data_IF_594580138561
#
_entry.id   IF_594580138561
#
_cell.length_a   1.000
_cell.length_b   1.000
_cell.length_c   1.000
_cell.angle_alpha   90.00
_cell.angle_beta   90.00
_cell.angle_gamma   90.00
#
_symmetry.space_group_name_H-M   'P 1'
#
loop_
_entity.id
_entity.type
_entity.pdbx_description
1 polymer ?
#
# COMPACT_ATOMS: atom_id res chain seq x y z
N UNK A 1 -15.03 -38.20 -13.96
CA UNK A 1 -15.71 -36.82 -14.21
C UNK A 1 -16.34 -35.52 -12.92
N UNK A 2 -17.35 -36.35 -12.06
CA UNK A 2 -16.77 -35.66 -10.77
C UNK A 2 -16.37 -35.53 -9.92
N UNK A 3 -15.03 -36.54 -10.19
CA UNK A 3 -14.21 -36.50 -9.04
C UNK A 3 -12.99 -35.19 -9.63
N UNK A 4 -13.27 -34.64 -10.84
CA UNK A 4 -12.50 -33.88 -11.83
C UNK A 4 -12.97 -32.67 -11.27
N UNK A 5 -14.30 -32.18 -11.57
CA UNK A 5 -14.89 -31.54 -11.40
C UNK A 5 -14.76 -30.66 -9.84
N UNK A 6 -14.84 -32.11 -8.56
CA UNK A 6 -14.58 -31.27 -7.58
C UNK A 6 -13.36 -30.67 -6.83
N UNK A 7 -12.12 -31.40 -7.83
CA UNK A 7 -10.67 -31.35 -7.76
C UNK A 7 -10.83 -29.50 -8.40
N UNK A 8 -11.26 -29.32 -9.54
CA UNK A 8 -11.16 -28.30 -10.00
C UNK A 8 -11.51 -27.11 -9.45
N UNK A 9 -12.97 -27.22 -8.45
CA UNK A 9 -13.91 -26.81 -7.93
C UNK A 9 -12.70 -26.11 -6.66
N UNK A 10 -12.05 -27.01 -6.19
CA UNK A 10 -10.83 -26.72 -4.74
C UNK A 10 -10.30 -25.97 -5.54
N UNK A 11 -9.53 -25.92 -6.20
CA UNK A 11 -8.48 -25.43 -6.77
C UNK A 11 -8.63 -24.18 -6.97
N UNK A 12 -9.73 -23.70 -7.54
CA UNK A 12 -10.46 -22.52 -7.75
C UNK A 12 -11.12 -21.70 -6.85
N UNK A 13 -11.52 -22.46 -5.90
CA UNK A 13 -11.88 -22.09 -4.00
C UNK A 13 -9.93 -21.72 -3.30
N UNK A 14 -8.96 -22.31 -3.27
CA UNK A 14 -8.00 -22.07 -3.08
C UNK A 14 -7.40 -20.65 -3.88
N UNK A 15 -6.99 -20.73 -5.14
CA UNK A 15 -6.86 -19.60 -5.91
C UNK A 15 -7.61 -17.98 -5.51
N UNK A 16 -9.12 -18.32 -4.91
CA UNK A 16 -9.71 -17.38 -4.70
C UNK A 16 -9.65 -16.68 -3.29
N UNK A 17 -9.44 -17.93 -2.02
CA UNK A 17 -8.70 -17.49 -0.76
C UNK A 17 -7.66 -16.66 -0.69
N UNK A 18 -6.12 -17.44 -1.60
CA UNK A 18 -5.26 -16.64 -1.58
C UNK A 18 -5.15 -15.20 -2.77
N UNK A 19 -6.08 -15.06 -3.35
CA UNK A 19 -6.18 -13.35 -3.81
C UNK A 19 -6.74 -12.66 -3.44
N UNK A 20 -7.85 -13.58 -2.40
CA UNK A 20 -8.11 -12.51 -0.88
C UNK A 20 -7.74 -12.32 -0.13
N UNK A 21 -6.57 -12.83 0.01
CA UNK A 21 -5.62 -12.35 1.03
C UNK A 21 -4.99 -11.17 1.39
N UNK A 22 -5.39 -10.11 2.68
CA UNK A 22 -4.79 -9.23 2.60
C UNK A 22 -4.39 -8.93 3.77
N UNK A 23 -2.79 -7.86 3.94
CA UNK A 23 -3.09 -7.56 5.56
C UNK A 23 -3.01 -6.35 5.68
N UNK A 24 -3.13 -5.78 6.48
CA UNK A 24 -3.97 -4.61 7.50
C UNK A 24 -2.77 -4.32 8.76
N UNK A 25 -2.23 -3.13 8.73
CA UNK A 25 -1.13 -2.43 9.29
C UNK A 25 -1.54 -1.27 9.82
N UNK A 26 -2.01 -1.51 11.14
CA UNK A 26 -2.10 0.02 12.01
C UNK A 26 -0.75 0.63 12.34
N UNK A 27 -1.08 2.26 11.83
CA UNK A 27 -0.26 3.63 12.20
C UNK A 27 -0.29 4.25 12.80
N UNK A 28 -1.60 4.05 13.78
CA UNK A 28 -1.71 4.83 14.86
C UNK A 28 -3.19 4.53 15.35
N UNK A 29 -3.85 5.05 16.31
CA UNK A 29 -5.40 4.82 17.00
C UNK A 29 -6.19 5.18 15.90
N UNK A 30 -6.29 5.66 14.75
CA UNK A 30 -7.53 6.32 13.81
C UNK A 30 -7.01 5.70 12.04
N UNK A 31 -5.40 5.55 11.59
CA UNK A 31 -4.78 5.36 11.09
C UNK A 31 -4.21 4.01 10.55
N UNK A 32 -4.99 3.20 9.36
CA UNK A 32 -4.89 2.00 8.88
C UNK A 32 -4.58 1.96 7.46
N UNK A 33 -3.33 0.99 7.14
CA UNK A 33 -3.26 0.76 5.79
C UNK A 33 -3.33 -0.62 5.42
N UNK A 34 -4.31 -0.82 4.40
CA UNK A 34 -4.32 -2.60 3.94
C UNK A 34 -3.34 -2.75 2.79
N UNK A 35 -2.85 -3.64 2.70
CA UNK A 35 -2.17 -3.94 1.49
C UNK A 35 -2.77 -5.15 1.06
N UNK A 36 -3.56 -5.48 -0.19
CA UNK A 36 -4.09 -6.36 -0.63
C UNK A 36 -2.83 -6.67 -2.48
N UNK A 37 -2.63 -7.92 -1.93
CA UNK A 37 -1.77 -8.70 -3.08
C UNK A 37 -3.01 -9.37 -3.75
N UNK A 38 -3.14 -8.90 -5.36
CA UNK A 38 -3.78 -9.67 -6.08
C UNK A 38 -3.21 -10.93 -6.69
N UNK A 39 -3.68 -11.97 -8.07
CA UNK A 39 -3.22 -12.39 -8.54
C UNK A 39 -2.80 -11.67 -10.11
N UNK A 40 -1.85 -12.15 -10.64
CA UNK A 40 -1.35 -11.29 -11.83
C UNK A 40 -0.40 -9.78 -11.60
N UNK A 41 0.78 -10.18 -10.32
CA UNK A 41 1.36 -9.19 -10.01
C UNK A 41 0.51 -7.85 -9.96
N UNK A 42 -0.59 -7.89 -8.96
CA UNK A 42 -1.33 -6.88 -8.81
C UNK A 42 -1.40 -6.40 -7.66
N UNK A 43 -0.96 -5.25 -7.05
CA UNK A 43 -1.17 -4.64 -4.97
C UNK A 43 -2.23 -3.67 -5.31
N UNK A 44 -3.33 -4.10 -4.10
CA UNK A 44 -4.09 -2.62 -4.24
C UNK A 44 -3.75 -2.05 -2.63
N UNK A 45 -3.44 -1.19 -2.67
CA UNK A 45 -3.22 -0.50 -1.47
C UNK A 45 -4.10 0.79 -0.60
N UNK A 46 -4.66 0.69 0.23
CA UNK A 46 -5.64 1.64 0.96
C UNK A 46 -5.62 2.04 2.12
N UNK A 47 -5.69 3.69 2.72
CA UNK A 47 -5.53 4.36 3.65
C UNK A 47 -6.51 3.70 4.67
N UNK A 48 -7.19 2.96 4.52
CA UNK A 48 -8.11 2.61 5.64
C UNK A 48 -8.62 1.02 5.74
N UNK A 49 -9.09 0.57 6.55
CA UNK A 49 -9.25 -1.11 7.21
C UNK A 49 -10.36 -1.40 5.84
N UNK A 50 -9.90 -2.54 4.64
CA UNK A 50 -10.49 -2.88 4.02
C UNK A 50 -10.54 -4.38 3.83
N UNK A 51 -12.15 -4.73 4.22
CA UNK A 51 -12.45 -5.94 4.21
C UNK A 51 -13.54 -6.68 3.09
N UNK A 52 -14.13 -5.54 2.59
CA UNK A 52 -14.60 -6.12 1.22
C UNK A 52 -14.21 -6.90 0.30
N UNK A 53 -14.55 -8.02 0.00
CA UNK A 53 -14.28 -8.92 -1.95
C UNK A 53 -13.92 -7.84 -2.52
N UNK A 54 -14.77 -6.33 -2.42
CA UNK A 54 -14.66 -6.35 -3.63
C UNK A 54 -13.81 -5.00 -3.78
N UNK A 55 -13.56 -4.44 -4.88
CA UNK A 55 -12.13 -3.66 -4.87
C UNK A 55 -12.61 -2.09 -4.60
N UNK A 56 -11.50 -1.23 -3.79
CA UNK A 56 -12.26 0.30 -2.79
C UNK A 56 -12.25 1.06 -3.89
N UNK A 57 -13.02 2.29 -3.88
CA UNK A 57 -13.42 3.01 -4.52
C UNK A 57 -12.19 4.19 -4.65
N UNK A 58 -11.57 4.20 -3.63
CA UNK A 58 -10.35 5.31 -3.57
C UNK A 58 -9.18 3.71 -3.00
N UNK A 59 -8.02 3.90 -3.75
CA UNK A 59 -6.61 3.26 -3.88
C UNK A 59 -5.56 3.21 -4.43
N UNK A 60 -4.75 2.55 -4.26
CA UNK A 60 -3.00 2.88 -4.60
C UNK A 60 -2.95 1.55 -5.69
N UNK A 61 -2.82 1.41 -6.95
CA UNK A 61 -2.61 0.18 -7.60
C UNK A 61 -1.26 0.25 -8.22
N UNK A 62 -0.93 -0.61 -7.57
CA UNK A 62 0.96 -1.09 -8.33
C UNK A 62 0.90 -2.39 -8.57
N UNK A 63 2.03 -2.87 -8.86
CA UNK A 63 2.73 -4.32 -8.81
C UNK A 63 3.09 -5.05 -7.31
N UNK A 64 2.99 -6.25 -7.47
CA UNK A 64 3.48 -7.02 -6.09
C UNK A 64 5.35 -7.18 -6.08
N UNK A 65 5.95 -6.09 -6.66
CA UNK A 65 7.23 -5.77 -6.56
C UNK A 65 7.80 -4.74 -6.93
N UNK A 66 7.26 -3.83 -6.16
CA UNK A 66 7.07 -2.52 -5.62
C UNK A 66 7.90 -1.84 -4.50
N UNK A 67 8.74 -1.21 -3.96
CA UNK A 67 8.96 -0.50 -2.93
C UNK A 67 7.89 0.77 -2.62
N UNK A 68 6.99 0.84 -1.77
CA UNK A 68 6.51 1.99 -1.85
C UNK A 68 6.53 2.43 -0.42
N UNK A 69 6.72 3.78 -0.38
CA UNK A 69 6.48 4.61 1.56
C UNK A 69 5.47 6.11 0.76
N UNK A 70 4.50 5.50 2.22
CA UNK A 70 3.11 6.38 2.13
C UNK A 70 3.61 7.17 3.74
N UNK A 71 3.19 8.85 3.17
CA UNK A 71 3.50 10.09 3.93
C UNK A 71 2.39 10.74 4.54
N UNK A 72 1.38 10.47 5.54
CA UNK A 72 0.18 11.39 5.54
C UNK A 72 0.45 11.80 6.58
N UNK A 73 0.50 13.52 6.37
CA UNK A 73 0.29 14.63 7.29
C UNK A 73 -0.88 14.39 8.22
N UNK A 74 -0.44 14.64 9.81
CA UNK A 74 -1.07 14.41 11.01
C UNK A 74 -2.38 15.65 10.76
N UNK A 75 -1.53 16.86 10.62
CA UNK A 75 -1.93 18.51 10.87
C UNK A 75 -3.23 18.80 9.57
N UNK A 76 -2.79 18.43 8.12
CA UNK A 76 -3.44 18.78 7.27
C UNK A 76 -4.77 17.91 6.44
N UNK A 77 -5.83 18.00 6.44
CA UNK A 77 -6.76 17.52 5.94
C UNK A 77 -7.12 17.08 4.31
N UNK A 78 -6.06 18.57 3.75
CA UNK A 78 -6.38 18.56 2.35
C UNK A 78 -5.49 17.99 1.77
N UNK A 79 -4.30 17.12 1.94
CA UNK A 79 -3.67 16.19 0.86
C UNK A 79 -4.48 14.51 1.55
N UNK A 80 -4.75 14.02 0.87
CA UNK A 80 -4.66 12.58 0.95
C UNK A 80 -3.72 11.92 1.79
N UNK A 81 -2.19 11.57 0.63
CA UNK A 81 -1.06 11.49 1.13
C UNK A 81 0.05 11.90 0.26
N UNK A 82 1.30 11.54 0.55
CA UNK A 82 2.47 11.94 -0.67
C UNK A 82 3.09 10.09 -0.61
N UNK A 83 3.54 10.09 -1.85
CA UNK A 83 3.71 8.49 -2.30
C UNK A 83 4.91 8.65 -3.01
N UNK A 84 6.11 7.79 -2.00
CA UNK A 84 7.45 7.88 -3.02
C UNK A 84 6.97 6.08 -3.48
N UNK A 85 7.31 5.77 -4.69
CA UNK A 85 7.72 4.88 -5.61
C UNK A 85 8.98 4.32 -5.86
N UNK A 86 9.82 3.64 -5.26
CA UNK A 86 11.02 3.29 -5.11
C UNK A 86 12.00 2.66 -6.00
N UNK A 87 10.97 1.87 -7.03
CA UNK A 87 11.13 0.70 -7.90
C UNK A 87 11.05 1.55 -9.02
N UNK A 88 10.69 2.87 -9.43
CA UNK A 88 9.75 3.05 -11.10
C UNK A 88 8.89 2.37 -11.26
N UNK A 89 8.25 1.19 -10.78
CA UNK A 89 6.85 0.65 -11.28
C UNK A 89 5.80 1.36 -11.03
N UNK A 90 4.78 1.15 -12.25
CA UNK A 90 3.72 1.56 -12.38
C UNK A 90 3.00 1.59 -11.29
N UNK A 91 2.56 2.97 -10.38
CA UNK A 91 1.49 3.44 -9.70
C UNK A 91 0.45 4.17 -10.39
N UNK A 92 -0.38 3.80 -10.14
CA UNK A 92 -1.66 3.99 -10.31
C UNK A 92 -2.82 4.40 -9.10
N UNK A 93 -3.38 5.77 -9.18
CA UNK A 93 -4.12 6.45 -8.03
C UNK A 93 -5.62 6.83 -8.47
N UNK A 94 -6.73 5.90 -7.84
CA UNK A 94 -7.76 5.76 -7.72
C UNK A 94 -8.66 6.77 -6.84
N UNK A 95 -9.65 7.48 -7.21
CA UNK A 95 -10.48 8.25 -5.81
C UNK A 95 -9.92 8.99 -5.72
N UNK A 96 -8.66 9.38 -5.58
CA UNK A 96 -7.99 10.37 -4.29
C UNK A 96 -7.70 11.93 -5.43
N UNK A 97 -7.61 13.12 -4.54
CA UNK A 97 -7.76 14.22 -5.28
C UNK A 97 -6.58 14.85 -5.01
N UNK A 98 -5.67 14.51 -3.70
CA UNK A 98 -4.71 15.59 -3.66
C UNK A 98 -3.06 14.65 -3.33
N UNK A 99 -2.67 14.55 -4.42
CA UNK A 99 -1.38 13.69 -4.30
C UNK A 99 0.05 13.94 -4.77
N UNK A 100 1.05 14.19 -3.85
CA UNK A 100 2.44 13.81 -4.50
C UNK A 100 3.03 12.82 -4.80
N UNK A 101 3.77 12.24 -5.86
CA UNK A 101 3.81 11.23 -6.32
C UNK A 101 5.63 11.62 -6.66
N UNK A 102 6.48 10.99 -5.66
CA UNK A 102 8.26 10.80 -6.24
C UNK A 102 8.33 9.64 -6.51
N UNK A 103 8.85 9.32 -7.76
CA UNK A 103 9.76 8.35 -8.18
C UNK A 103 11.09 8.09 -7.98
N UNK A 104 12.11 7.16 -8.36
CA UNK A 104 13.07 7.08 -7.55
C UNK A 104 14.13 8.07 -8.17
N UNK A 105 13.83 8.47 -9.37
CA UNK A 105 14.89 9.77 -9.38
C UNK A 105 14.79 11.47 -8.54
N UNK A 106 13.86 10.99 -7.65
CA UNK A 106 13.57 12.40 -7.41
C UNK A 106 13.80 11.77 -5.43
N UNK A 107 14.35 10.92 -5.35
CA UNK A 107 14.04 10.24 -3.74
C UNK A 107 14.74 11.24 -2.70
N UNK A 108 16.22 11.93 -3.22
CA UNK A 108 16.70 13.36 -2.38
C UNK A 108 15.98 14.26 -2.53
N UNK A 109 14.63 15.00 -3.19
CA UNK A 109 14.01 15.53 -3.02
C UNK A 109 12.75 15.45 -1.95
N UNK A 110 12.29 13.81 -2.54
CA UNK A 110 12.11 13.13 -1.25
C UNK A 110 11.93 13.15 0.44
N UNK A 111 13.48 12.81 0.74
CA UNK A 111 14.17 12.55 1.44
C UNK A 111 14.42 14.46 2.28
N UNK A 112 15.04 15.57 1.56
CA UNK A 112 15.31 16.43 2.09
C UNK A 112 13.71 17.11 2.86
N UNK A 113 12.25 16.87 2.27
CA UNK A 113 11.21 17.02 2.53
C UNK A 113 10.52 16.26 3.41
N UNK A 114 10.73 15.13 4.04
CA UNK A 114 10.05 14.47 4.45
C UNK A 114 10.96 13.79 5.61
N UNK A 115 12.74 13.89 5.88
CA UNK A 115 13.14 13.42 6.62
C UNK A 115 14.18 14.47 7.27
N UNK A 116 14.40 14.55 8.22
CA UNK A 116 15.35 15.02 9.54
C UNK A 116 16.48 14.13 9.96
N UNK A 117 17.93 14.40 9.89
CA UNK A 117 18.74 14.06 10.51
C UNK A 117 18.96 12.22 10.07
N UNK A 118 18.50 12.02 8.99
CA UNK A 118 18.40 10.53 8.36
C UNK A 118 16.88 10.06 9.39
N UNK A 119 16.35 10.42 10.11
CA UNK A 119 14.87 10.34 11.11
C UNK A 119 13.65 11.10 10.40
N UNK A 120 12.77 10.61 10.68
CA UNK A 120 10.91 10.87 10.09
C UNK A 120 10.66 11.94 10.73
N UNK A 121 10.13 13.01 10.09
CA UNK A 121 9.49 14.06 10.55
C UNK A 121 8.72 14.32 11.34
N UNK A 122 8.11 14.54 12.55
CA UNK A 122 7.53 14.23 13.61
C UNK A 122 5.86 14.34 13.52
N UNK A 123 5.66 15.11 12.51
CA UNK A 123 3.87 15.88 12.21
C UNK A 123 3.17 14.99 10.78
N UNK A 124 4.22 14.01 10.59
CA UNK A 124 3.96 13.02 9.48
C UNK A 124 3.92 11.42 10.32
N UNK A 125 3.05 10.94 9.57
CA UNK A 125 3.00 9.03 9.37
C UNK A 125 3.24 8.46 8.76
N UNK A 126 4.52 7.34 8.71
CA UNK A 126 5.14 7.16 7.85
C UNK A 126 5.03 5.41 7.42
N UNK A 127 4.56 4.73 6.36
CA UNK A 127 4.68 3.67 6.41
C UNK A 127 5.76 3.05 4.83
N UNK A 128 6.40 2.44 5.39
CA UNK A 128 6.96 2.03 3.72
C UNK A 128 7.31 0.27 3.87
N UNK A 129 6.45 -0.06 2.88
CA UNK A 129 6.84 -1.36 2.25
C UNK A 129 7.36 -2.10 1.16
N UNK A 130 8.44 -2.67 1.10
CA UNK A 130 9.00 -3.76 0.10
C UNK A 130 8.16 -4.80 -0.31
N UNK A 131 7.50 -4.80 -1.38
CA UNK A 131 5.70 -5.80 -1.28
C UNK A 131 6.62 -6.98 -1.35
N UNK A 132 7.90 -7.20 -2.59
CA UNK A 132 8.22 -8.38 -2.95
C UNK A 132 8.77 -9.16 -1.68
N UNK A 133 9.51 -8.46 -0.40
CA UNK A 133 10.19 -9.11 0.31
C UNK A 133 9.82 -8.86 1.87
N UNK A 134 8.45 -8.01 1.72
CA UNK A 134 7.80 -7.62 3.02
C UNK A 134 8.54 -6.69 3.66
N UNK A 135 9.64 -6.50 4.12
CA UNK A 135 10.17 -5.83 4.78
C UNK A 135 9.50 -4.50 5.01
N UNK A 136 8.99 -4.17 6.15
CA UNK A 136 7.88 -2.89 7.16
C UNK A 136 8.29 -2.70 7.93
N UNK A 137 8.76 -0.62 7.62
CA UNK A 137 8.97 0.04 8.79
C UNK A 137 7.72 0.83 8.83
N UNK A 138 7.33 1.19 10.12
CA UNK A 138 6.29 2.12 10.84
C UNK A 138 6.91 2.86 11.72
N UNK A 139 6.56 4.31 11.08
CA UNK A 139 6.95 5.49 11.99
C UNK A 139 5.62 6.19 12.76
N UNK A 140 5.24 6.39 14.09
CA UNK A 140 4.40 7.31 14.87
C UNK A 140 4.81 7.26 16.12
N UNK A 141 5.10 8.77 16.18
CA UNK A 141 5.42 9.14 17.56
C UNK A 141 4.40 9.25 18.18
N UNK A 142 4.17 8.65 19.09
CA UNK A 142 3.13 8.56 20.41
C UNK A 142 3.82 9.58 21.50
#
# INVERSE_FOLDING_TARGET
MRTIIKIIGFIALLLLVFDQSRSIYRLDDSHYITVWKRLGNKCIITLDKHYSIFKPSKYIETTNDNLVTIVIDKQHANSDFVLYSGQDKAVNIVGYQSIVIYKNDKYEEFKKQYYENNSYKIHHLYFSIDIKEKLISKFSDD
#
